data_IF_760425381207
#
_entry.id   IF_760425381207
#
_cell.length_a   1.000
_cell.length_b   1.000
_cell.length_c   1.000
_cell.angle_alpha   90.00
_cell.angle_beta   90.00
_cell.angle_gamma   90.00
#
_symmetry.space_group_name_H-M   'P 1'
#
loop_
_entity.id
_entity.type
_entity.pdbx_description
1 polymer ?
#
# COMPACT_ATOMS: atom_id res chain seq x y z
N UNK A 1 5.19 -4.77 -16.51
CA UNK A 1 4.10 -4.02 -16.90
C UNK A 1 2.95 -4.68 -15.91
N UNK A 2 3.00 -4.51 -14.42
CA UNK A 2 2.67 -5.32 -13.08
C UNK A 2 1.33 -4.69 -13.70
N UNK A 3 -0.02 -5.56 -14.53
CA UNK A 3 -1.01 -5.31 -14.37
C UNK A 3 -1.52 -6.36 -13.36
N UNK A 4 -2.43 -6.04 -12.02
CA UNK A 4 -2.94 -6.41 -11.32
C UNK A 4 -4.45 -6.77 -11.88
N UNK A 5 -4.60 -7.85 -11.68
CA UNK A 5 -5.86 -8.75 -12.09
C UNK A 5 -7.11 -8.07 -11.14
N UNK A 6 -7.14 -7.04 -11.11
CA UNK A 6 -8.44 -6.52 -10.46
C UNK A 6 -9.51 -6.78 -11.56
N UNK A 7 -10.64 -7.62 -11.00
CA UNK A 7 -11.93 -8.21 -11.62
C UNK A 7 -12.18 -7.95 -12.76
N UNK A 8 -11.38 -9.05 -13.84
CA UNK A 8 -12.22 -8.97 -15.21
C UNK A 8 -13.72 -8.78 -15.09
N UNK A 9 -14.34 -7.95 -14.26
CA UNK A 9 -15.73 -7.58 -14.62
C UNK A 9 -16.35 -8.14 -15.85
N UNK A 10 -17.27 -9.12 -16.06
CA UNK A 10 -17.51 -9.79 -17.70
C UNK A 10 -18.73 -8.80 -17.82
N UNK A 11 -18.17 -8.33 -19.30
CA UNK A 11 -18.55 -6.89 -19.83
C UNK A 11 -18.86 -6.53 -21.35
N UNK A 12 -18.82 -7.40 -21.94
CA UNK A 12 -18.93 -7.18 -22.99
C UNK A 12 -17.92 -8.05 -24.10
N UNK A 13 -17.93 -8.84 -24.73
CA UNK A 13 -17.10 -9.29 -25.85
C UNK A 13 -17.51 -8.36 -26.92
N UNK A 14 -15.82 -7.76 -26.92
CA UNK A 14 -15.48 -6.82 -27.99
C UNK A 14 -14.71 -7.98 -28.85
N UNK A 15 -14.74 -8.31 -30.09
CA UNK A 15 -14.16 -9.71 -31.14
C UNK A 15 -13.23 -8.95 -31.32
N UNK A 16 -12.11 -9.00 -30.75
CA UNK A 16 -11.01 -8.99 -31.03
C UNK A 16 -9.97 -10.01 -30.46
N UNK A 17 -9.39 -10.90 -31.44
CA UNK A 17 -8.36 -12.27 -30.96
C UNK A 17 -7.25 -11.60 -30.78
N UNK A 18 -7.23 -10.12 -29.58
CA UNK A 18 -6.09 -9.98 -29.41
C UNK A 18 -5.43 -11.07 -28.26
N UNK A 19 -4.21 -10.94 -28.47
CA UNK A 19 -3.85 -12.35 -26.79
C UNK A 19 -4.08 -11.51 -25.71
N UNK A 20 -4.86 -11.20 -24.92
CA UNK A 20 -4.48 -11.19 -23.30
C UNK A 20 -2.83 -11.06 -22.87
N UNK A 21 -2.94 -9.67 -22.14
CA UNK A 21 -1.22 -9.07 -21.48
C UNK A 21 -0.93 -10.59 -20.69
N UNK A 22 0.40 -10.80 -21.11
CA UNK A 22 0.61 -12.01 -20.16
C UNK A 22 0.65 -11.42 -18.87
N UNK A 23 -0.13 -12.61 -17.56
CA UNK A 23 0.50 -12.03 -16.48
C UNK A 23 1.44 -12.74 -15.81
N UNK A 24 2.32 -11.93 -15.21
CA UNK A 24 3.49 -12.58 -14.53
C UNK A 24 3.71 -12.32 -12.86
N UNK A 25 2.51 -12.35 -12.28
CA UNK A 25 2.54 -11.82 -10.85
C UNK A 25 1.29 -12.37 -10.73
N UNK A 26 0.89 -13.25 -9.16
CA UNK A 26 -0.54 -13.77 -8.57
C UNK A 26 0.04 -13.52 -7.01
N UNK A 27 -1.30 -13.16 -6.82
CA UNK A 27 -1.36 -13.03 -5.49
C UNK A 27 -3.04 -14.18 -4.61
N UNK A 28 -1.36 -14.57 -3.98
CA UNK A 28 -2.56 -15.73 -3.47
C UNK A 28 -3.88 -14.93 -2.67
N UNK A 29 -5.01 -15.05 -2.89
CA UNK A 29 -6.35 -14.26 -2.27
C UNK A 29 -6.16 -13.33 -1.57
N UNK A 30 -7.25 -12.26 -1.39
CA UNK A 30 -7.32 -11.33 -0.86
C UNK A 30 -7.31 -10.95 0.45
N UNK A 31 -6.80 -10.47 1.33
CA UNK A 31 -7.06 -10.40 2.59
C UNK A 31 -7.70 -11.59 3.69
N UNK A 32 -6.92 -12.67 3.89
CA UNK A 32 -7.36 -13.84 4.01
C UNK A 32 -7.04 -13.68 5.73
N UNK A 33 -6.85 -12.49 6.08
CA UNK A 33 -7.24 -12.38 7.78
C UNK A 33 -8.67 -11.38 8.13
N UNK A 34 -9.06 -11.12 7.10
CA UNK A 34 -10.26 -10.61 7.02
C UNK A 34 -11.44 -11.13 6.86
N UNK A 35 -12.48 -11.60 7.63
CA UNK A 35 -14.08 -12.51 7.58
C UNK A 35 -15.07 -11.95 6.25
N UNK A 36 -14.66 -10.76 5.91
CA UNK A 36 -15.64 -10.86 4.44
C UNK A 36 -14.85 -11.25 3.20
N UNK A 37 -13.66 -11.88 3.41
CA UNK A 37 -12.77 -12.46 2.63
C UNK A 37 -12.12 -13.72 2.94
N UNK A 38 -12.48 -14.49 3.94
CA UNK A 38 -11.98 -16.05 4.16
C UNK A 38 -12.45 -16.08 5.76
N UNK A 39 -13.33 -17.26 6.10
CA UNK A 39 -13.99 -18.04 7.00
C UNK A 39 -13.61 -18.76 6.77
N UNK A 40 -13.34 -19.33 8.14
CA UNK A 40 -13.68 -18.85 9.78
C UNK A 40 -12.32 -18.01 10.46
N UNK A 41 -12.77 -17.14 10.52
CA UNK A 41 -11.80 -16.07 11.48
C UNK A 41 -10.85 -16.93 12.66
N UNK A 42 -11.88 -16.97 13.21
CA UNK A 42 -11.46 -17.67 14.51
C UNK A 42 -11.93 -18.98 14.57
N UNK A 43 -11.05 -19.72 15.31
CA UNK A 43 -11.75 -21.23 15.99
C UNK A 43 -12.73 -21.24 16.99
N UNK A 44 -13.88 -22.38 17.11
CA UNK A 44 -14.85 -22.01 18.19
C UNK A 44 -14.69 -21.78 19.70
N UNK A 45 -13.22 -22.10 19.58
CA UNK A 45 -12.97 -21.04 21.26
C UNK A 45 -12.97 -19.63 21.17
N UNK A 46 -13.20 -19.04 20.07
CA UNK A 46 -13.10 -17.43 19.94
C UNK A 46 -11.59 -16.79 20.16
N UNK A 47 -10.47 -17.75 20.68
CA UNK A 47 -9.57 -16.95 21.35
C UNK A 47 -8.00 -17.22 20.07
N UNK A 48 -8.56 -18.71 18.97
CA UNK A 48 -7.28 -19.27 18.37
C UNK A 48 -7.91 -18.67 17.15
N UNK A 49 -6.50 -18.11 16.30
CA UNK A 49 -7.18 -17.60 14.83
C UNK A 49 -7.11 -18.68 13.79
N UNK A 50 -7.95 -18.91 13.34
CA UNK A 50 -8.44 -20.24 12.24
C UNK A 50 -7.98 -19.61 10.90
N UNK A 51 -8.22 -18.52 10.68
CA UNK A 51 -7.98 -18.35 9.40
C UNK A 51 -6.10 -18.23 8.61
N UNK A 52 -5.73 -18.64 9.49
CA UNK A 52 -4.15 -18.30 9.03
C UNK A 52 -3.71 -19.91 9.05
N UNK A 53 -4.49 -20.95 9.46
CA UNK A 53 -4.33 -22.24 9.24
C UNK A 53 -5.34 -23.02 7.67
N UNK A 54 -6.53 -22.22 7.44
CA UNK A 54 -6.87 -22.49 6.40
C UNK A 54 -5.89 -21.91 5.20
N UNK A 55 -5.81 -20.56 5.27
CA UNK A 55 -4.58 -20.25 4.44
C UNK A 55 -3.54 -20.57 4.16
N UNK A 56 -2.96 -21.28 5.10
CA UNK A 56 -1.66 -22.20 4.82
C UNK A 56 -1.80 -23.11 4.19
N UNK A 57 -3.10 -24.11 4.32
CA UNK A 57 -3.24 -25.24 3.04
C UNK A 57 -3.76 -24.22 1.48
N UNK A 58 -4.57 -23.64 2.03
CA UNK A 58 -4.50 -22.81 0.94
C UNK A 58 -3.65 -22.46 -0.35
N UNK A 59 -2.60 -21.80 0.24
CA UNK A 59 -1.19 -21.45 -0.43
C UNK A 59 -0.58 -22.43 -0.79
N UNK A 60 -0.48 -23.76 -0.11
CA UNK A 60 0.64 -24.81 -0.53
C UNK A 60 0.11 -25.19 -1.68
N UNK A 61 -1.56 -25.29 -2.21
CA UNK A 61 -1.74 -26.20 -2.87
C UNK A 61 -1.92 -25.20 -4.05
N UNK A 62 -2.46 -23.35 -4.27
CA UNK A 62 -1.93 -22.11 -5.08
C UNK A 62 -0.91 -22.66 -5.52
N UNK A 63 -0.11 -22.26 -4.31
CA UNK A 63 1.48 -22.12 -5.17
C UNK A 63 1.65 -22.93 -6.29
N UNK A 64 2.12 -24.23 -5.93
CA UNK A 64 2.25 -25.46 -6.55
C UNK A 64 1.63 -25.31 -7.93
N UNK A 65 -0.12 -24.98 -7.82
CA UNK A 65 -0.79 -25.00 -8.77
C UNK A 65 -0.24 -24.23 -10.03
N UNK A 66 0.19 -22.69 -9.83
CA UNK A 66 0.33 -21.51 -10.22
C UNK A 66 1.47 -21.90 -11.03
N UNK A 67 2.42 -22.39 -9.95
CA UNK A 67 4.27 -22.73 -10.52
C UNK A 67 4.37 -24.13 -11.58
N UNK A 68 3.17 -25.17 -11.71
CA UNK A 68 3.36 -25.98 -12.44
C UNK A 68 2.76 -25.59 -13.62
N UNK A 69 1.59 -24.67 -13.51
CA UNK A 69 0.50 -24.23 -14.87
C UNK A 69 1.68 -23.15 -15.64
N UNK A 70 2.35 -22.42 -14.80
CA UNK A 70 3.20 -21.08 -15.69
C UNK A 70 4.40 -21.79 -15.07
N UNK A 71 5.14 -22.78 -16.01
CA UNK A 71 6.56 -22.83 -16.07
C UNK A 71 7.78 -21.98 -15.90
N UNK A 72 7.21 -20.69 -15.91
CA UNK A 72 7.87 -19.81 -16.14
C UNK A 72 8.76 -19.29 -14.92
N UNK A 73 10.24 -19.17 -14.94
CA UNK A 73 10.63 -18.90 -13.71
C UNK A 73 10.36 -17.08 -13.49
N UNK A 74 9.88 -16.71 -14.50
CA UNK A 74 9.30 -15.04 -14.53
C UNK A 74 8.23 -14.74 -13.72
N UNK A 75 7.55 -15.87 -13.43
CA UNK A 75 6.10 -15.52 -12.58
C UNK A 75 6.34 -15.30 -10.98
N UNK A 76 5.83 -14.46 -10.61
CA UNK A 76 6.22 -14.57 -8.98
C UNK A 76 4.67 -14.76 -8.10
N UNK A 77 4.47 -15.01 -7.35
CA UNK A 77 3.41 -15.76 -6.54
C UNK A 77 3.50 -14.97 -5.46
N UNK A 78 3.03 -13.78 -5.36
CA UNK A 78 2.73 -13.14 -3.41
C UNK A 78 2.04 -13.88 -2.37
N UNK A 79 2.02 -13.95 -1.51
CA UNK A 79 1.53 -14.64 -0.59
C UNK A 79 1.12 -13.48 0.66
N UNK A 80 0.23 -13.66 1.61
CA UNK A 80 0.00 -12.88 2.85
C UNK A 80 -1.35 -12.05 2.23
N UNK A 81 -1.09 -11.27 1.83
CA UNK A 81 -1.73 -10.21 1.09
C UNK A 81 -3.01 -9.27 2.02
N UNK A 82 -2.22 -9.10 3.39
CA UNK A 82 -3.12 -8.88 4.77
C UNK A 82 -3.97 -7.66 4.86
N UNK A 83 -4.78 -7.56 4.77
CA UNK A 83 -5.41 -6.07 5.52
C UNK A 83 -4.56 -5.70 6.49
N UNK A 84 -4.78 -4.27 6.77
CA UNK A 84 -3.80 -3.79 8.04
C UNK A 84 -4.21 -3.58 9.29
N UNK A 85 -5.75 -4.23 9.56
CA UNK A 85 -5.97 -3.63 11.08
C UNK A 85 -6.72 -5.09 11.57
N UNK A 86 -6.30 -5.76 12.95
CA UNK A 86 -7.28 -6.67 13.28
C UNK A 86 -8.73 -5.82 13.91
N UNK A 87 -9.97 -6.96 14.50
CA UNK A 87 -11.22 -6.47 15.23
C UNK A 87 -11.15 -6.91 16.44
N UNK A 88 -11.88 -7.32 16.79
CA UNK A 88 -12.72 -7.37 18.17
C UNK A 88 -12.50 -9.25 17.92
N UNK A 89 -11.50 -9.05 19.50
CA UNK A 89 -10.73 -10.50 19.02
C UNK A 89 -12.35 -11.73 19.35
N UNK A 90 -11.57 -12.76 18.54
CA UNK A 90 -13.01 -13.97 18.24
C UNK A 90 -14.03 -13.38 17.29
N UNK A 91 -14.17 -12.54 17.31
CA UNK A 91 -15.47 -12.44 16.17
C UNK A 91 -15.45 -11.78 14.85
N UNK A 92 -14.09 -10.61 15.09
CA UNK A 92 -13.54 -9.49 14.05
C UNK A 92 -12.54 -10.31 12.90
N UNK A 93 -11.82 -9.32 12.59
CA UNK A 93 -10.40 -9.81 11.18
C UNK A 93 -9.41 -10.17 12.66
N UNK A 94 -8.65 -11.13 12.36
CA UNK A 94 -7.37 -11.71 12.69
C UNK A 94 -6.15 -10.77 12.54
N UNK A 95 -5.51 -9.25 13.81
CA UNK A 95 -4.67 -8.53 13.31
C UNK A 95 -3.33 -9.52 12.40
N UNK A 96 -2.62 -8.34 11.47
CA UNK A 96 -1.79 -9.30 10.45
C UNK A 96 -0.73 -9.88 10.92
N UNK A 97 -0.06 -9.05 12.25
CA UNK A 97 1.25 -9.82 12.70
C UNK A 97 0.70 -11.00 13.91
N UNK A 98 -0.63 -10.91 14.05
CA UNK A 98 -0.99 -12.37 14.84
C UNK A 98 -0.88 -13.23 13.62
N UNK A 99 -2.18 -12.73 12.46
CA UNK A 99 -1.93 -13.55 11.18
C UNK A 99 -1.02 -14.41 10.74
N UNK A 100 0.39 -13.35 10.42
CA UNK A 100 1.77 -13.75 9.96
C UNK A 100 2.18 -14.98 11.04
N UNK A 101 2.14 -14.80 12.36
CA UNK A 101 2.97 -15.50 13.37
C UNK A 101 2.31 -16.88 13.49
N UNK A 102 0.52 -17.01 13.11
CA UNK A 102 0.33 -18.29 13.22
C UNK A 102 0.31 -18.92 11.93
N UNK A 103 0.36 -18.22 10.83
CA UNK A 103 0.64 -18.72 9.40
C UNK A 103 2.08 -19.69 10.25
N UNK A 104 2.81 -18.77 10.12
CA UNK A 104 4.74 -19.37 9.99
C UNK A 104 4.56 -20.58 11.42
N UNK A 105 3.12 -20.66 11.77
CA UNK A 105 3.84 -21.61 13.38
C UNK A 105 4.75 -21.19 14.09
N UNK A 106 4.35 -19.92 14.98
CA UNK A 106 4.89 -19.33 15.72
C UNK A 106 4.58 -18.66 16.91
N UNK A 107 4.69 -18.52 17.78
CA UNK A 107 3.82 -18.17 18.95
C UNK A 107 4.05 -16.29 18.46
N UNK A 108 3.42 -15.73 20.23
CA UNK A 108 3.92 -13.99 20.18
C UNK A 108 5.05 -13.58 20.46
N UNK A 109 6.14 -14.54 20.91
CA UNK A 109 7.65 -14.40 20.76
C UNK A 109 8.24 -14.77 19.88
N UNK A 110 7.77 -15.13 18.82
CA UNK A 110 8.21 -15.81 18.35
C UNK A 110 9.02 -17.31 18.27
N UNK A 111 8.62 -17.78 19.36
CA UNK A 111 9.36 -19.06 19.42
C UNK A 111 8.36 -20.18 18.36
N UNK A 112 8.62 -21.12 17.93
CA UNK A 112 8.51 -22.61 17.09
C UNK A 112 7.36 -22.93 17.99
N UNK A 113 5.89 -23.04 17.55
CA UNK A 113 5.38 -24.17 17.68
C UNK A 113 5.34 -25.20 17.15
N UNK A 114 5.02 -26.64 17.82
CA UNK A 114 5.27 -28.03 17.40
C UNK A 114 4.50 -28.94 17.51
N UNK A 115 3.38 -28.30 17.57
CA UNK A 115 2.16 -29.53 18.50
C UNK A 115 0.42 -29.19 17.39
N UNK A 116 0.13 -29.96 17.67
CA UNK A 116 -1.29 -29.93 16.91
C UNK A 116 -1.06 -29.57 15.08
N UNK A 117 -1.75 -28.59 14.34
CA UNK A 117 -1.21 -28.49 12.98
C UNK A 117 -0.28 -27.65 12.73
N UNK A 118 0.71 -27.88 13.73
CA UNK A 118 2.17 -26.98 13.45
C UNK A 118 3.30 -28.32 13.54
N UNK A 119 2.52 -29.74 14.32
CA UNK A 119 3.61 -30.07 14.11
C UNK A 119 4.80 -31.17 13.09
N UNK A 120 4.16 -30.71 12.18
CA UNK A 120 4.62 -31.04 10.55
C UNK A 120 4.80 -29.93 9.97
N UNK A 121 5.19 -28.76 9.93
CA UNK A 121 5.35 -27.39 10.00
C UNK A 121 6.91 -27.34 8.84
N UNK A 122 6.40 -27.42 7.56
CA UNK A 122 7.28 -26.63 6.54
C UNK A 122 7.26 -25.72 6.27
N UNK A 123 8.62 -25.08 5.72
CA UNK A 123 8.53 -23.84 5.11
C UNK A 123 7.48 -23.20 4.39
N UNK A 124 6.81 -22.27 4.49
CA UNK A 124 6.03 -21.40 3.22
C UNK A 124 6.61 -21.07 2.56
N UNK A 125 6.25 -21.27 1.10
CA UNK A 125 6.52 -20.47 -0.14
C UNK A 125 6.12 -19.33 -0.41
N UNK A 126 6.87 -18.55 -1.22
CA UNK A 126 6.55 -17.72 -1.70
C UNK A 126 7.31 -16.86 -2.11
N UNK A 127 7.25 -15.56 -3.31
CA UNK A 127 8.08 -14.99 -4.12
C UNK A 127 7.77 -13.57 -3.61
N UNK A 128 7.53 -13.12 -2.26
CA UNK A 128 6.96 -12.05 -1.84
C UNK A 128 5.99 -11.92 -0.96
N UNK A 129 5.97 -10.66 -0.01
CA UNK A 129 5.04 -10.69 1.01
C UNK A 129 4.05 -9.72 0.71
N UNK A 130 2.80 -9.91 0.28
CA UNK A 130 1.94 -8.49 -0.09
C UNK A 130 1.02 -8.11 1.00
N UNK A 131 0.36 -6.79 1.06
CA UNK A 131 -0.24 -6.48 2.33
C UNK A 131 -0.69 -5.17 2.04
N UNK A 132 -2.08 -4.67 2.64
CA UNK A 132 -2.44 -3.11 2.09
C UNK A 132 -2.58 -2.52 3.52
N UNK A 133 -1.69 -1.36 3.41
CA UNK A 133 -1.37 -0.90 4.75
C UNK A 133 -2.04 0.27 5.26
N UNK A 134 -3.46 0.14 5.31
CA UNK A 134 -4.62 1.24 4.95
C UNK A 134 -4.34 2.07 6.29
N UNK A 135 -4.46 3.55 6.43
CA UNK A 135 -4.54 3.96 7.36
C UNK A 135 -5.94 4.79 8.38
N UNK A 136 -6.21 3.99 7.46
CA UNK A 136 -8.27 4.45 7.71
C UNK A 136 -8.65 5.75 7.39
N UNK A 137 -7.54 6.71 6.91
CA UNK A 137 -8.37 8.75 6.70
C UNK A 137 -7.79 8.37 7.32
N UNK A 138 -6.66 8.45 8.32
CA UNK A 138 -5.57 8.58 9.52
C UNK A 138 -4.70 9.19 8.85
N UNK A 139 -3.50 9.60 9.19
CA UNK A 139 -2.39 10.86 9.14
C UNK A 139 -1.20 9.69 8.05
N UNK A 140 -0.76 9.67 7.26
CA UNK A 140 0.16 8.29 6.78
C UNK A 140 1.22 7.45 7.93
N UNK A 141 1.37 9.08 8.79
CA UNK A 141 2.50 8.69 9.81
C UNK A 141 2.28 8.30 11.16
N UNK A 142 1.13 7.87 11.21
CA UNK A 142 0.12 7.83 12.21
C UNK A 142 0.37 5.97 12.55
N UNK A 143 1.11 5.52 13.52
CA UNK A 143 1.84 4.22 13.91
C UNK A 143 0.26 3.12 15.24
N UNK A 144 0.50 1.98 14.98
CA UNK A 144 -0.69 1.28 15.40
C UNK A 144 0.04 1.69 16.97
N UNK A 145 -1.14 1.81 17.81
CA UNK A 145 -0.93 2.01 19.80
C UNK A 145 -0.98 0.16 19.64
N UNK A 146 -0.10 -0.25 20.28
CA UNK A 146 0.51 -1.61 20.94
C UNK A 146 -1.07 -2.07 21.80
N UNK A 147 -1.23 -1.16 22.88
CA UNK A 147 -2.52 -1.49 23.79
C UNK A 147 -3.95 -1.81 23.13
N UNK A 148 -4.04 -1.10 22.20
CA UNK A 148 -5.51 -0.41 21.65
C UNK A 148 -5.85 -1.41 20.52
N UNK A 149 -4.73 -1.46 19.94
CA UNK A 149 -3.79 -2.32 18.29
C UNK A 149 -3.04 -3.37 17.99
N UNK A 150 -3.14 -4.71 18.91
CA UNK A 150 -1.57 -5.00 19.34
C UNK A 150 -1.37 -5.95 17.51
N UNK A 151 -0.86 -5.93 16.58
CA UNK A 151 -0.48 -6.47 15.83
C UNK A 151 -0.81 -5.94 14.41
N UNK A 152 -1.37 -4.60 14.12
CA UNK A 152 -2.42 -3.66 13.34
C UNK A 152 -0.96 -4.02 12.52
N UNK A 153 -0.80 -3.87 11.32
CA UNK A 153 0.09 -2.90 10.46
C UNK A 153 -0.23 -2.21 9.44
N UNK A 154 -0.29 -0.75 10.15
CA UNK A 154 -0.95 0.56 8.79
C UNK A 154 0.61 0.80 8.66
N UNK A 155 0.80 1.92 7.32
CA UNK A 155 1.57 2.40 6.61
C UNK A 155 3.20 2.60 7.69
N UNK A 156 2.58 3.42 8.82
CA UNK A 156 3.69 3.63 9.64
C UNK A 156 4.19 2.47 10.33
N UNK A 157 3.90 1.54 10.29
CA UNK A 157 4.03 -0.01 10.61
C UNK A 157 4.96 -0.97 9.88
N UNK A 158 4.78 -0.56 9.00
CA UNK A 158 5.73 -1.24 7.79
C UNK A 158 7.37 -1.95 8.61
N UNK A 159 8.12 -0.64 9.15
CA UNK A 159 9.08 -1.18 9.89
C UNK A 159 9.12 -2.55 10.75
N UNK A 160 8.13 -2.76 11.59
CA UNK A 160 7.79 -3.83 12.22
C UNK A 160 7.11 -5.23 11.43
N UNK A 161 6.42 -5.01 10.64
CA UNK A 161 6.74 -6.03 9.48
C UNK A 161 7.44 -6.29 8.85
N UNK A 162 8.78 -5.59 8.23
CA UNK A 162 9.28 -5.90 7.62
C UNK A 162 11.11 -6.84 8.35
N UNK A 163 10.68 -6.29 9.91
CA UNK A 163 11.74 -7.03 10.83
C UNK A 163 11.12 -8.36 11.06
N UNK A 164 9.19 -8.48 11.01
CA UNK A 164 8.81 -9.93 11.36
C UNK A 164 9.56 -11.07 10.15
N UNK A 165 9.02 -10.79 9.18
CA UNK A 165 9.45 -11.40 7.93
C UNK A 165 10.56 -11.74 7.96
N UNK A 166 11.41 -10.84 7.97
CA UNK A 166 13.08 -11.11 8.07
C UNK A 166 13.62 -12.38 8.92
N UNK A 167 12.87 -12.05 10.53
CA UNK A 167 13.19 -12.99 11.80
C UNK A 167 12.60 -14.39 10.91
N UNK A 168 11.03 -14.67 10.77
CA UNK A 168 10.54 -16.03 10.27
C UNK A 168 11.45 -16.29 9.29
N UNK A 169 11.69 -15.41 8.16
CA UNK A 169 12.56 -16.48 7.09
C UNK A 169 14.14 -16.67 7.78
N UNK A 170 14.78 -15.83 9.15
CA UNK A 170 15.86 -16.30 9.10
C UNK A 170 15.81 -17.24 10.16
N UNK A 171 14.42 -17.83 10.55
CA UNK A 171 14.30 -19.17 11.68
C UNK A 171 13.74 -20.11 10.47
N UNK A 172 13.71 -19.95 9.14
CA UNK A 172 13.52 -20.96 8.10
C UNK A 172 11.66 -21.11 7.94
N UNK A 173 10.86 -20.21 8.61
CA UNK A 173 9.46 -20.42 8.77
C UNK A 173 9.11 -19.95 7.09
N UNK A 174 9.49 -19.10 6.38
CA UNK A 174 9.02 -18.42 5.30
C UNK A 174 10.26 -18.38 4.05
N UNK A 175 9.97 -18.68 3.22
CA UNK A 175 10.97 -18.65 1.81
C UNK A 175 11.74 -17.12 1.28
N UNK A 176 12.72 -17.35 1.09
CA UNK A 176 13.77 -16.00 1.35
C UNK A 176 13.16 -15.17 0.64
N UNK A 177 12.20 -15.20 -0.48
CA UNK A 177 11.88 -14.09 -0.96
C UNK A 177 10.95 -13.43 -0.37
N UNK A 178 9.89 -14.11 0.71
CA UNK A 178 8.97 -13.35 1.28
C UNK A 178 9.54 -12.39 1.88
N UNK A 179 10.74 -11.99 2.41
CA UNK A 179 11.28 -10.62 2.69
C UNK A 179 10.95 -9.20 1.92
N UNK A 180 10.13 -9.50 0.51
CA UNK A 180 10.16 -8.61 -0.58
C UNK A 180 8.77 -8.21 -0.22
N UNK A 181 8.24 -6.94 0.40
CA UNK A 181 7.06 -6.43 0.66
C UNK A 181 6.44 -5.98 -0.75
N UNK A 182 5.15 -6.27 -1.01
CA UNK A 182 4.50 -5.45 -1.95
C UNK A 182 3.09 -4.82 -1.69
N UNK A 183 3.14 -3.71 -1.62
CA UNK A 183 1.93 -3.29 -1.41
C UNK A 183 0.88 -2.82 -2.36
N UNK A 184 -0.17 -3.72 -2.21
CA UNK A 184 -0.88 -3.92 -3.45
C UNK A 184 -1.95 -2.93 -3.76
N UNK A 185 -2.73 -2.78 -2.61
CA UNK A 185 -3.83 -1.66 -2.38
C UNK A 185 -3.06 -0.48 -1.37
N UNK A 186 -3.43 0.63 -1.28
CA UNK A 186 -3.42 1.95 -0.95
C UNK A 186 -4.29 2.93 -1.65
N UNK A 187 -5.00 3.81 -0.49
CA UNK A 187 -5.45 5.14 -1.19
C UNK A 187 -6.18 5.62 0.43
N UNK A 188 -6.63 6.93 -0.15
CA UNK A 188 -6.91 7.81 0.53
C UNK A 188 -8.87 8.17 -0.09
N UNK A 189 -9.56 8.18 1.20
CA UNK A 189 -11.06 8.79 0.85
C UNK A 189 -11.49 10.06 0.60
N UNK A 190 -12.10 10.58 -0.08
CA UNK A 190 -12.57 11.62 -0.04
C UNK A 190 -13.69 12.19 0.14
N UNK A 191 -14.86 10.66 0.37
CA UNK A 191 -16.68 10.77 0.63
C UNK A 191 -16.14 10.60 1.71
N UNK A 192 -17.25 10.91 2.64
CA UNK A 192 -17.33 10.19 4.62
C UNK A 192 -17.15 8.78 4.13
N UNK A 193 -16.57 8.11 5.51
CA UNK A 193 -16.89 7.09 5.69
C UNK A 193 -17.23 6.96 7.44
N UNK A 194 -18.26 6.38 7.20
CA UNK A 194 -18.40 6.48 8.85
C UNK A 194 -17.67 5.26 9.48
N UNK A 195 -17.35 6.09 11.12
CA UNK A 195 -16.05 6.10 11.65
C UNK A 195 -14.69 5.95 11.44
N UNK A 196 -14.55 7.25 10.10
CA UNK A 196 -13.29 7.37 9.65
C UNK A 196 -13.62 9.26 10.01
N UNK A 197 -12.38 9.39 10.22
CA UNK A 197 -11.69 10.95 9.28
C UNK A 197 -12.40 11.29 8.10
N UNK A 198 -13.55 12.79 8.20
CA UNK A 198 -12.83 12.63 6.52
C UNK A 198 -12.35 14.11 6.15
N UNK A 199 -11.56 13.43 4.94
CA UNK A 199 -10.72 14.02 4.10
C UNK A 199 -11.41 15.04 3.26
N UNK A 200 -10.55 15.95 2.90
CA UNK A 200 -10.72 16.67 1.13
C UNK A 200 -9.16 16.07 0.41
N UNK A 201 -9.93 16.39 -1.11
CA UNK A 201 -8.91 16.15 -1.74
C UNK A 201 -7.55 16.74 -2.01
N UNK A 202 -7.43 17.57 -1.19
CA UNK A 202 -6.14 18.19 -1.25
C UNK A 202 -5.38 17.63 -0.05
N UNK A 203 -6.31 17.26 0.65
CA UNK A 203 -5.51 16.26 2.30
C UNK A 203 -4.67 15.10 1.05
N UNK A 204 -5.51 14.48 0.56
CA UNK A 204 -5.98 13.19 -0.25
C UNK A 204 -4.69 13.36 -1.21
N UNK A 205 -4.73 14.54 -2.36
CA UNK A 205 -3.07 14.78 -2.80
C UNK A 205 -1.84 15.09 -1.97
N UNK A 206 -2.06 15.29 -1.27
CA UNK A 206 -0.78 15.72 -0.26
C UNK A 206 -0.37 14.55 0.27
N UNK A 207 -1.35 13.63 0.72
CA UNK A 207 -0.80 12.22 1.37
C UNK A 207 -0.50 11.24 1.10
N UNK A 208 -0.94 10.78 -0.23
CA UNK A 208 -0.36 9.78 -1.27
C UNK A 208 0.57 10.24 -1.24
N UNK A 209 1.61 11.15 -1.48
CA UNK A 209 3.25 11.17 -1.74
C UNK A 209 3.91 11.14 -0.44
N UNK A 210 3.19 12.02 0.79
CA UNK A 210 3.77 11.29 2.04
C UNK A 210 3.64 9.55 2.46
N UNK A 211 2.25 8.91 2.10
CA UNK A 211 2.59 7.95 2.24
C UNK A 211 3.46 6.91 1.49
N UNK A 212 3.98 7.22 0.13
CA UNK A 212 4.81 7.02 -0.97
C UNK A 212 6.64 7.05 -0.52
N UNK A 213 6.61 8.02 0.44
CA UNK A 213 7.63 8.44 0.80
C UNK A 213 7.91 7.83 2.08
N UNK A 214 7.06 7.61 3.06
CA UNK A 214 7.28 6.12 4.00
C UNK A 214 7.79 4.93 3.68
N UNK A 215 7.39 4.26 2.81
CA UNK A 215 7.26 3.26 1.84
C UNK A 215 8.37 3.29 1.59
N UNK A 216 9.27 3.88 0.37
CA UNK A 216 10.52 4.09 -0.08
C UNK A 216 11.43 4.01 0.99
N UNK A 217 11.12 4.63 2.38
CA UNK A 217 12.01 4.28 3.23
C UNK A 217 12.19 3.06 4.37
N UNK A 218 11.57 2.04 3.53
CA UNK A 218 11.62 0.61 3.87
C UNK A 218 12.59 -0.10 2.49
N UNK A 219 13.66 -0.34 2.68
CA UNK A 219 14.27 -1.29 2.05
C UNK A 219 13.56 -2.98 1.30
N UNK A 220 12.82 -3.06 2.36
CA UNK A 220 12.11 -4.29 1.97
C UNK A 220 10.74 -4.00 0.93
N UNK A 221 9.88 -2.72 0.59
CA UNK A 221 9.30 -2.64 -0.26
C UNK A 221 9.74 -2.28 -1.56
N UNK A 222 9.13 -3.40 -2.67
CA UNK A 222 8.93 -3.66 -3.79
C UNK A 222 8.25 -2.89 -4.82
N UNK A 223 7.16 -2.90 -4.34
CA UNK A 223 6.15 -1.89 -5.17
C UNK A 223 5.21 -1.56 -4.04
N UNK A 224 4.52 -0.40 -4.71
CA UNK A 224 3.37 0.40 -4.18
C UNK A 224 2.33 0.80 -4.64
N UNK A 225 1.48 0.37 -4.94
CA UNK A 225 0.02 0.12 -5.86
C UNK A 225 -1.14 1.46 -5.08
N UNK A 226 -0.99 2.73 -6.16
CA UNK A 226 -2.65 3.11 -5.85
C UNK A 226 -4.08 2.44 -6.19
N UNK A 227 -4.61 2.11 -4.99
CA UNK A 227 -5.89 1.28 -5.44
C UNK A 227 -6.89 2.45 -5.96
N UNK A 228 -7.24 1.65 -7.03
CA UNK A 228 -8.29 2.71 -7.34
C UNK A 228 -7.91 3.94 -8.51
N UNK A 229 -7.90 3.97 -9.88
CA UNK A 229 -7.45 5.25 -10.99
C UNK A 229 -8.64 6.05 -11.15
N UNK A 230 -10.17 5.55 -10.37
CA UNK A 230 -11.25 6.29 -10.84
C UNK A 230 -11.96 5.39 -9.23
N UNK A 231 -12.64 6.76 -8.63
CA UNK A 231 -13.73 6.11 -7.74
C UNK A 231 -14.61 5.63 -8.04
N UNK A 232 -15.15 4.13 -7.36
CA UNK A 232 -16.27 3.22 -7.01
C UNK A 232 -17.40 3.90 -6.83
N UNK A 233 -18.29 4.22 -7.79
CA UNK A 233 -19.87 4.80 -7.03
C UNK A 233 -20.25 3.84 -6.63
N UNK A 234 -21.60 3.96 -5.49
CA UNK A 234 -22.89 2.64 -4.91
C UNK A 234 -22.69 2.01 -6.46
N UNK A 235 -23.17 0.95 -5.61
CA UNK A 235 -23.98 -0.06 -6.77
C UNK A 235 -25.54 0.03 -6.15
N UNK A 236 -26.38 -0.48 -7.20
CA UNK A 236 -27.45 0.20 -6.86
C UNK A 236 -28.19 -0.89 -5.60
N UNK A 237 -27.68 -1.71 -5.47
CA UNK A 237 -27.94 -2.70 -4.98
C UNK A 237 -26.81 -3.34 -3.66
N UNK A 238 -27.43 -3.57 -2.35
CA UNK A 238 -26.60 -3.74 -1.21
C UNK A 238 -25.83 -5.45 -2.18
N UNK A 239 -24.56 -5.16 -1.61
CA UNK A 239 -23.35 -6.31 -2.12
C UNK A 239 -22.35 -6.39 -0.76
N UNK A 240 -22.35 -6.10 0.30
CA UNK A 240 -21.88 -6.33 1.38
C UNK A 240 -22.73 -6.09 2.46
N UNK A 241 -22.23 -7.18 3.35
CA UNK A 241 -22.54 -6.68 4.84
C UNK A 241 -21.98 -5.70 5.91
N UNK A 242 -21.14 -5.21 5.10
CA UNK A 242 -19.72 -3.70 5.78
C UNK A 242 -21.24 -2.49 6.15
N UNK A 243 -20.90 -2.30 7.17
CA UNK A 243 -22.28 -1.03 7.93
C UNK A 243 -21.45 -0.10 7.00
N UNK A 244 -20.18 0.26 7.08
CA UNK A 244 -19.72 1.34 6.19
C UNK A 244 -19.64 1.44 4.72
N UNK A 245 -19.86 0.29 3.86
CA UNK A 245 -20.37 0.42 2.80
C UNK A 245 -21.15 -1.25 2.45
N UNK A 246 -22.33 -1.09 2.45
CA UNK A 246 -23.36 -1.52 2.15
C UNK A 246 -23.70 -1.80 0.89
N UNK A 247 -23.38 -0.79 -0.48
CA UNK A 247 -23.38 -0.37 -1.37
C UNK A 247 -21.55 -0.69 -2.50
N UNK A 248 -20.59 -1.00 -1.65
CA UNK A 248 -19.53 -1.65 -2.03
C UNK A 248 -18.78 0.17 -2.76
N UNK A 249 -19.24 1.23 -2.38
CA UNK A 249 -18.66 2.36 -3.03
C UNK A 249 -17.35 2.45 -2.07
N UNK A 250 -16.16 3.33 -3.26
CA UNK A 250 -14.86 3.31 -2.45
C UNK A 250 -14.13 4.75 -3.27
N UNK A 251 -13.75 5.36 -2.59
CA UNK A 251 -13.31 6.83 -3.00
C UNK A 251 -12.11 7.49 -3.22
N UNK A 252 -11.25 5.91 -3.19
CA UNK A 252 -9.67 6.64 -3.46
C UNK A 252 -9.15 6.95 -4.77
N UNK A 253 -9.84 6.74 -5.28
CA UNK A 253 -9.74 7.28 -7.60
C UNK A 253 -8.88 8.53 -6.96
N UNK A 254 -7.83 8.34 -8.24
CA UNK A 254 -7.45 9.12 -8.80
C UNK A 254 -8.35 10.46 -9.49
N UNK A 255 -9.62 9.76 -10.19
CA UNK A 255 -10.28 10.55 -10.98
C UNK A 255 -11.80 10.34 -10.08
N UNK A 256 -12.70 10.75 -10.18
CA UNK A 256 -13.93 11.01 -9.79
C UNK A 256 -14.76 10.08 -10.49
N UNK A 257 -15.38 9.10 -10.06
CA UNK A 257 -16.48 8.29 -11.02
C UNK A 257 -16.87 8.36 -12.36
N UNK A 258 -17.10 9.88 -12.39
CA UNK A 258 -17.28 10.17 -14.16
C UNK A 258 -16.12 10.62 -15.09
N UNK A 259 -15.03 10.44 -14.60
CA UNK A 259 -13.53 10.15 -14.96
C UNK A 259 -13.13 11.48 -15.02
N UNK A 260 -13.33 12.21 -14.59
CA UNK A 260 -12.94 13.87 -14.20
C UNK A 260 -11.57 13.36 -13.40
N UNK A 261 -10.22 14.19 -13.73
CA UNK A 261 -9.34 14.15 -12.62
C UNK A 261 -9.39 14.77 -11.44
N UNK A 262 -8.68 14.49 -9.59
CA UNK A 262 -8.85 15.06 -8.60
C UNK A 262 -7.84 15.47 -8.87
N UNK A 263 -7.92 16.38 -8.29
CA UNK A 263 -6.47 16.91 -7.38
C UNK A 263 -5.36 15.85 -7.39
N UNK A 264 -5.83 14.47 -6.92
CA UNK A 264 -4.77 13.87 -6.46
C UNK A 264 -4.12 12.86 -7.85
N UNK A 265 -4.46 13.40 -9.06
CA UNK A 265 -3.75 12.84 -10.32
C UNK A 265 -3.35 13.58 -10.64
N UNK A 266 -2.74 15.10 -10.59
CA UNK A 266 -1.75 15.92 -10.47
C UNK A 266 -0.40 15.31 -9.61
N UNK A 267 -0.69 14.84 -8.50
CA UNK A 267 0.23 14.70 -7.46
C UNK A 267 0.49 13.17 -7.82
N UNK A 268 -0.17 12.05 -8.54
CA UNK A 268 0.40 10.95 -8.90
C UNK A 268 1.63 11.37 -9.78
N UNK A 269 1.21 12.07 -10.80
CA UNK A 269 2.27 12.13 -11.87
C UNK A 269 3.64 13.05 -11.37
N UNK A 270 3.59 13.76 -10.90
CA UNK A 270 5.08 14.51 -9.82
C UNK A 270 4.47 15.04 -8.56
N UNK A 271 4.61 14.11 -7.45
CA UNK A 271 4.35 14.34 -6.45
C UNK A 271 5.49 14.97 -5.48
N UNK A 272 5.13 15.63 -4.66
CA UNK A 272 6.23 15.86 -3.52
C UNK A 272 5.74 16.47 -2.44
N UNK A 273 6.40 15.93 -0.89
CA UNK A 273 6.78 16.07 0.17
C UNK A 273 7.79 16.28 0.93
N UNK A 274 7.26 17.10 2.23
CA UNK A 274 8.32 17.98 2.78
C UNK A 274 8.18 17.96 4.37
N UNK A 275 9.50 17.46 4.87
CA UNK A 275 9.45 17.00 6.35
C UNK A 275 10.18 17.96 6.87
N UNK A 276 9.82 18.92 8.00
CA UNK A 276 10.90 20.06 8.77
C UNK A 276 11.87 18.82 9.59
N UNK A 277 13.03 19.17 9.67
CA UNK A 277 14.45 18.39 10.62
C UNK A 277 14.56 19.45 11.44
N UNK A 278 15.98 18.54 11.94
CA UNK A 278 16.90 19.54 12.84
C UNK A 278 17.70 20.56 12.68
N UNK A 279 17.56 21.54 12.45
CA UNK A 279 18.72 22.41 12.66
C UNK A 279 18.91 23.57 11.30
N UNK A 280 17.23 23.74 11.43
CA UNK A 280 16.75 24.71 10.60
C UNK A 280 16.41 24.37 9.05
N UNK A 281 16.73 22.69 8.94
CA UNK A 281 16.34 22.21 7.41
C UNK A 281 14.97 21.40 7.43
N UNK A 282 15.15 21.26 5.53
CA UNK A 282 13.82 20.48 5.74
C UNK A 282 14.04 19.66 4.68
N UNK A 283 13.58 18.08 4.52
CA UNK A 283 13.80 17.33 3.54
C UNK A 283 12.68 17.23 2.56
N UNK A 284 13.16 16.98 1.12
CA UNK A 284 12.12 17.13 0.22
C UNK A 284 11.88 15.66 -0.24
N UNK A 285 10.59 15.00 -0.23
CA UNK A 285 10.83 13.84 -1.21
C UNK A 285 10.22 14.26 -2.45
N UNK A 286 10.46 14.10 -3.78
CA UNK A 286 9.78 14.08 -5.12
C UNK A 286 9.47 12.64 -5.22
N UNK A 287 8.81 12.32 -6.07
CA UNK A 287 7.70 10.70 -6.81
C UNK A 287 7.59 11.44 -8.19
N UNK A 288 8.43 10.78 -9.52
CA UNK A 288 8.17 11.35 -10.85
C UNK A 288 7.27 9.85 -11.20
N UNK A 289 6.37 10.35 -12.19
CA UNK A 289 5.85 9.40 -13.35
C UNK A 289 5.83 9.56 -14.68
N UNK A 290 6.69 10.32 -14.73
CA UNK A 290 7.06 11.39 -16.29
C UNK A 290 7.84 10.72 -17.39
N UNK A 291 7.58 9.15 -17.46
CA UNK A 291 8.11 8.28 -18.46
C UNK A 291 9.78 7.93 -17.97
N UNK A 292 10.27 6.91 -18.85
CA UNK A 292 11.69 6.49 -18.84
C UNK A 292 12.58 8.20 -18.92
N UNK A 293 14.15 8.15 -18.67
CA UNK A 293 15.12 8.88 -18.82
C UNK A 293 15.25 9.84 -18.22
N UNK A 294 16.21 10.60 -18.63
CA UNK A 294 16.58 11.97 -17.55
C UNK A 294 15.44 13.47 -18.02
N UNK A 295 14.65 13.48 -17.11
CA UNK A 295 13.98 14.83 -16.85
C UNK A 295 14.24 16.10 -15.93
N UNK A 296 13.89 17.05 -16.89
CA UNK A 296 15.04 18.73 -15.74
C UNK A 296 13.85 18.83 -15.03
N UNK A 297 13.67 18.71 -13.22
CA UNK A 297 12.31 18.80 -12.87
C UNK A 297 13.59 20.44 -11.71
N UNK A 298 12.29 21.31 -11.58
CA UNK A 298 12.45 22.30 -10.59
C UNK A 298 12.25 22.54 -9.05
N UNK A 299 13.08 22.19 -8.62
CA UNK A 299 12.32 22.78 -6.77
C UNK A 299 11.71 23.99 -6.65
N UNK A 300 10.73 24.50 -6.51
CA UNK A 300 10.44 25.77 -6.27
C UNK A 300 10.03 26.21 -4.99
N UNK A 301 10.11 27.26 -4.71
CA UNK A 301 9.74 27.73 -2.80
C UNK A 301 9.22 29.24 -3.24
N UNK A 302 7.92 29.28 -2.34
CA UNK A 302 7.44 30.49 -2.31
C UNK A 302 7.51 31.05 -0.75
N UNK A 303 8.14 32.29 -0.68
CA UNK A 303 8.22 32.72 0.96
C UNK A 303 6.96 33.36 1.17
N UNK A 304 6.28 33.36 1.93
CA UNK A 304 5.16 34.44 3.11
C UNK A 304 5.55 35.80 2.03
N UNK A 305 4.19 36.17 1.03
CA UNK A 305 3.87 36.98 0.40
C UNK A 305 5.15 37.23 -0.75
N UNK A 306 5.82 36.01 -1.26
CA UNK A 306 6.66 36.05 -2.39
C UNK A 306 6.00 35.63 -3.50
N UNK A 307 6.99 35.61 -4.79
CA UNK A 307 6.91 34.70 -5.84
C UNK A 307 7.21 33.76 -5.94
N UNK A 308 6.66 32.63 -6.49
CA UNK A 308 7.70 31.20 -7.09
C UNK A 308 8.89 31.73 -7.05
N UNK A 309 10.02 31.21 -6.88
CA UNK A 309 11.33 31.02 -7.38
C UNK A 309 11.92 29.77 -7.26
N UNK A 310 12.58 29.41 -8.49
CA UNK A 310 13.28 28.50 -8.45
C UNK A 310 14.79 28.24 -7.62
N UNK A 311 14.33 27.11 -6.53
CA UNK A 311 15.73 27.08 -5.66
C UNK A 311 16.86 25.89 -5.90
N UNK A 312 16.18 25.19 -6.86
CA UNK A 312 17.33 24.12 -6.94
C UNK A 312 16.62 24.01 -8.71
N UNK A 313 17.77 23.16 -9.65
CA UNK A 313 16.96 22.50 -10.55
C UNK A 313 17.88 20.89 -10.48
N UNK A 314 17.18 19.48 -11.19
CA UNK A 314 17.42 18.50 -10.67
C UNK A 314 17.51 17.65 -12.27
N UNK A 315 18.31 17.29 -12.55
CA UNK A 315 18.27 15.93 -13.60
C UNK A 315 18.38 14.85 -12.68
N UNK A 316 16.68 14.16 -13.17
CA UNK A 316 16.76 13.09 -12.75
C UNK A 316 15.48 12.17 -13.18
N UNK A 317 15.75 11.01 -13.26
CA UNK A 317 15.00 10.47 -14.17
C UNK A 317 13.67 10.33 -13.69
N UNK A 318 12.57 10.08 -15.16
CA UNK A 318 11.14 10.75 -15.10
C UNK A 318 10.02 9.79 -14.07
N UNK A 319 10.67 8.76 -14.16
CA UNK A 319 9.92 7.01 -12.99
C UNK A 319 10.67 7.13 -11.80
N UNK A 320 11.49 8.19 -11.42
CA UNK A 320 12.25 7.58 -10.13
C UNK A 320 11.49 8.16 -8.78
N UNK A 321 11.63 8.03 -7.74
CA UNK A 321 12.31 9.29 -6.70
C UNK A 321 13.27 10.07 -6.36
N UNK A 322 13.52 10.91 -5.35
CA UNK A 322 14.13 11.27 -5.06
C UNK A 322 14.08 12.42 -4.23
N UNK A 323 15.60 12.32 -3.24
CA UNK A 323 15.20 13.32 -1.54
C UNK A 323 16.52 14.36 -1.62
N UNK A 324 16.19 15.51 -1.56
CA UNK A 324 16.97 16.63 -1.05
C UNK A 324 16.75 16.97 0.52
N UNK A 325 18.04 17.36 0.92
CA UNK A 325 17.90 18.68 2.21
C UNK A 325 18.03 20.03 2.29
N UNK A 326 17.53 21.07 2.23
CA UNK A 326 17.44 22.30 2.26
C UNK A 326 17.24 22.77 3.51
N UNK A 327 18.12 24.43 3.24
CA UNK A 327 17.60 25.38 4.01
C UNK A 327 15.88 25.60 4.45
N UNK A 328 15.71 25.40 5.65
CA UNK A 328 14.59 25.91 5.85
C UNK A 328 13.62 27.47 5.58
N UNK A 329 13.04 27.76 5.35
CA UNK A 329 12.60 28.89 5.60
C UNK A 329 11.02 29.24 6.35
N UNK A 330 11.01 29.52 7.22
CA UNK A 330 9.66 29.55 7.96
C UNK A 330 8.54 30.02 7.37
N UNK A 331 7.19 29.54 7.10
CA UNK A 331 6.44 29.85 6.51
C UNK A 331 6.38 29.83 5.25
N UNK A 332 7.09 29.43 3.96
CA UNK A 332 7.77 28.84 3.31
C UNK A 332 6.57 27.56 2.43
N UNK A 333 6.73 27.52 1.26
CA UNK A 333 5.62 26.41 0.20
C UNK A 333 6.77 26.23 -0.52
N UNK A 334 6.65 24.68 -1.21
CA UNK A 334 6.94 24.10 -2.20
C UNK A 334 6.81 23.47 -3.18
N UNK A 335 7.01 23.48 -4.71
CA UNK A 335 6.14 22.46 -5.47
C UNK A 335 7.64 22.40 -6.39
N UNK A 336 6.97 21.08 -7.33
CA UNK A 336 7.85 20.89 -8.43
C UNK A 336 7.13 21.35 -9.35
N UNK A 337 8.08 22.28 -10.41
CA UNK A 337 8.20 22.50 -11.96
C UNK A 337 8.86 21.21 -12.80
N UNK A 338 8.05 20.62 -13.92
CA UNK A 338 8.28 19.51 -14.46
C UNK A 338 7.94 19.44 -15.97
N UNK A 339 8.30 18.87 -16.93
CA UNK A 339 7.88 18.86 -18.37
C UNK A 339 6.52 17.90 -18.20
N UNK A 340 5.86 18.21 -18.94
CA UNK A 340 4.73 17.69 -18.96
C UNK A 340 4.88 16.52 -20.37
N UNK A 341 4.01 15.80 -20.79
CA UNK A 341 3.89 14.52 -22.24
C UNK A 341 3.86 15.41 -23.39
N UNK A 342 3.11 16.82 -23.40
CA UNK A 342 2.79 17.81 -24.18
C UNK A 342 4.18 18.77 -24.18
N UNK A 343 5.17 18.28 -23.86
CA UNK A 343 6.47 19.45 -23.75
C UNK A 343 5.77 20.96 -22.65
N UNK A 344 4.73 21.12 -22.16
CA UNK A 344 4.96 22.35 -21.31
C UNK A 344 5.45 21.75 -19.91
N UNK A 345 5.91 22.88 -19.48
CA UNK A 345 6.11 23.19 -18.10
C UNK A 345 4.53 23.33 -17.37
N UNK A 346 4.67 21.98 -16.30
CA UNK A 346 3.68 22.14 -15.47
C UNK A 346 3.98 22.50 -14.25
N UNK A 347 3.19 21.99 -12.91
CA UNK A 347 3.97 22.50 -11.18
C UNK A 347 2.81 21.05 -10.58
N UNK A 348 3.23 20.78 -9.87
CA UNK A 348 2.88 19.95 -9.14
C UNK A 348 1.80 21.05 -7.97
N UNK A 349 1.12 20.45 -6.91
CA UNK A 349 0.42 21.18 -6.19
C UNK A 349 1.60 21.89 -4.89
N UNK A 350 1.66 22.39 -4.51
CA UNK A 350 2.30 23.05 -3.88
C UNK A 350 2.33 22.74 -1.81
N UNK A 351 3.19 22.42 -1.66
CA UNK A 351 3.06 21.76 -0.29
C UNK A 351 3.79 22.55 0.97
N UNK A 352 3.28 22.28 2.23
CA UNK A 352 3.81 22.88 3.05
C UNK A 352 4.87 21.75 4.05
N UNK A 353 5.86 22.15 4.90
CA UNK A 353 6.43 21.35 5.49
C UNK A 353 5.96 20.91 6.63
N UNK A 354 6.04 19.28 6.51
CA UNK A 354 4.93 18.70 7.61
C UNK A 354 6.12 18.61 9.19
N UNK A 355 5.63 18.41 10.65
CA UNK A 355 6.29 18.24 11.60
C UNK A 355 7.19 17.27 11.22
N UNK A 356 8.98 17.57 12.24
CA UNK A 356 9.36 16.28 12.52
C UNK A 356 8.88 15.15 13.48
N UNK A 357 7.93 15.70 14.22
CA UNK A 357 7.30 14.65 14.71
C UNK A 357 6.14 15.00 14.19
N UNK A 358 5.55 13.85 14.26
CA UNK A 358 3.95 13.89 13.93
C UNK A 358 3.42 12.54 12.64
#
# INVERSE_FOLDING_TARGET
TTVSAAQAAGGGASGTNEPLPKVDHFILWNEPNHQGLLLPQWENDKSTPASPRVYRAMLRAGYSAVKTARKSRSVRVLIGNTSSTGGVRGAGPVSPLEFLRRLACVDGALRPVTTGDCANFKVLPGDGWAHHPYAQNERPSRVSKPDDEPGDVRLADLPQLAATLDRLVKMGRLAPANRKIHLTEFGYETQPVPGRPTIDELTQARWLTWAEYLADRIPAVRSFAQFLLRDQPPAKERVSESKARPFGQYSTGLLVASGKDKIAAKTFLAGLFAQKRSRGRVLIFGRLRLGAGRRAVTLQRQLPRGSWKTINTLEVDGRSAFTRTIKHAPGSRYRLGYPARDGRRRSSIAIKPVPAKG
#
